data_IF_510822288386
#
_entry.id   IF_510822288386
#
_cell.length_a   1.000
_cell.length_b   1.000
_cell.length_c   1.000
_cell.angle_alpha   90.00
_cell.angle_beta   90.00
_cell.angle_gamma   90.00
#
_symmetry.space_group_name_H-M   'P 1'
#
loop_
_entity.id
_entity.type
_entity.pdbx_description
1 polymer ?
#
# COMPACT_ATOMS: atom_id res chain seq x y z
N UNK A 1 -23.70 5.52 16.72
CA UNK A 1 -24.65 6.56 16.67
C UNK A 1 -25.97 6.19 16.39
N UNK A 2 -27.03 6.43 16.90
CA UNK A 2 -28.20 6.32 16.40
C UNK A 2 -28.50 6.74 14.93
N UNK A 3 -29.07 5.12 14.27
CA UNK A 3 -29.07 4.97 12.51
C UNK A 3 -30.51 4.65 12.68
N UNK A 4 -31.27 6.03 11.56
CA UNK A 4 -32.83 5.04 11.59
C UNK A 4 -32.89 4.39 10.44
N UNK A 5 -33.37 3.66 10.58
CA UNK A 5 -33.65 2.46 9.46
C UNK A 5 -35.10 1.76 9.33
N UNK A 6 -35.28 1.93 7.80
CA UNK A 6 -37.18 1.47 7.88
C UNK A 6 -36.47 -0.17 7.51
N UNK A 7 -37.16 -0.56 8.18
CA UNK A 7 -37.21 -2.27 7.99
C UNK A 7 -38.98 -2.77 7.22
N UNK A 8 -38.83 -3.54 6.15
CA UNK A 8 -40.17 -3.18 5.44
C UNK A 8 -39.68 -5.16 5.98
N UNK A 9 -41.17 -5.91 6.34
CA UNK A 9 -41.23 -7.28 6.72
C UNK A 9 -42.09 -8.13 6.58
N UNK A 10 -41.82 -9.14 6.01
CA UNK A 10 -43.19 -9.91 5.84
C UNK A 10 -43.48 -11.21 6.85
N UNK A 11 -44.78 -11.78 6.84
CA UNK A 11 -44.89 -13.20 8.21
C UNK A 11 -46.14 -13.80 7.30
N UNK A 12 -46.07 -14.91 7.63
CA UNK A 12 -46.96 -16.13 7.61
C UNK A 12 -47.55 -16.92 8.56
N UNK A 13 -48.55 -17.12 8.11
CA UNK A 13 -49.65 -17.29 9.88
C UNK A 13 -50.92 -18.25 9.20
N UNK A 14 -51.40 -18.93 10.18
CA UNK A 14 -52.17 -20.02 10.05
C UNK A 14 -53.10 -19.40 11.01
N UNK A 15 -55.00 -19.98 11.16
CA UNK A 15 -55.62 -19.95 12.29
C UNK A 15 -55.60 -21.54 13.03
N UNK A 16 -55.07 -21.32 14.04
CA UNK A 16 -54.81 -22.42 15.04
C UNK A 16 -55.84 -22.50 15.57
N UNK A 17 -56.53 -21.92 16.57
CA UNK A 17 -57.99 -21.84 17.19
C UNK A 17 -59.02 -20.92 16.40
N UNK A 18 -60.06 -21.90 16.05
CA UNK A 18 -61.17 -20.65 15.04
C UNK A 18 -62.21 -20.30 15.99
N UNK A 19 -62.19 -20.58 17.22
CA UNK A 19 -63.16 -19.98 18.51
C UNK A 19 -62.18 -19.24 19.01
N UNK A 20 -61.19 -19.04 19.31
CA UNK A 20 -60.28 -17.88 19.84
C UNK A 20 -60.10 -16.92 19.06
N UNK A 21 -59.92 -17.13 17.83
CA UNK A 21 -59.74 -16.43 16.95
C UNK A 21 -60.63 -15.50 16.52
N UNK A 22 -61.95 -15.98 16.45
CA UNK A 22 -63.12 -14.87 16.32
C UNK A 22 -63.70 -14.14 17.60
N UNK A 23 -63.43 -14.81 18.80
CA UNK A 23 -63.35 -14.09 19.89
C UNK A 23 -62.62 -13.07 20.48
N UNK A 24 -61.01 -12.71 20.01
CA UNK A 24 -60.64 -11.95 20.09
C UNK A 24 -60.23 -11.05 18.45
N UNK A 25 -60.26 -11.54 17.10
CA UNK A 25 -60.48 -10.26 16.29
C UNK A 25 -61.26 -10.23 14.98
N UNK A 26 -62.12 -11.26 15.35
CA UNK A 26 -63.26 -11.42 14.60
C UNK A 26 -63.62 -11.36 13.41
N UNK A 27 -62.14 -11.16 12.61
CA UNK A 27 -62.43 -11.72 11.06
C UNK A 27 -60.83 -11.06 10.93
N UNK A 28 -60.65 -11.59 9.31
CA UNK A 28 -59.04 -11.36 8.56
C UNK A 28 -58.82 -9.69 8.98
N UNK A 29 -59.47 -9.08 8.86
CA UNK A 29 -58.89 -7.16 8.83
C UNK A 29 -58.30 -6.93 10.07
N UNK A 30 -59.19 -7.49 11.28
CA UNK A 30 -58.85 -7.51 12.66
C UNK A 30 -57.57 -8.32 12.74
N UNK A 31 -57.73 -9.26 12.66
CA UNK A 31 -56.35 -10.74 12.52
C UNK A 31 -55.31 -9.43 11.95
N UNK A 32 -55.59 -9.04 10.81
CA UNK A 32 -54.11 -8.00 9.99
C UNK A 32 -53.60 -7.39 10.99
N UNK A 33 -54.49 -6.20 11.62
CA UNK A 33 -54.28 -4.96 12.58
C UNK A 33 -53.44 -5.59 13.84
N UNK A 34 -53.78 -6.62 14.41
CA UNK A 34 -53.27 -7.08 15.43
C UNK A 34 -52.16 -7.55 15.40
N UNK A 35 -51.87 -8.31 14.10
CA UNK A 35 -50.38 -9.20 13.71
C UNK A 35 -49.49 -7.59 13.50
N UNK A 36 -50.37 -6.72 12.94
CA UNK A 36 -49.02 -5.60 12.34
C UNK A 36 -48.41 -5.27 13.69
N UNK A 37 -49.36 -4.38 14.35
CA UNK A 37 -49.30 -4.29 16.01
C UNK A 37 -47.75 -5.10 16.50
N UNK A 38 -48.32 -6.21 16.80
CA UNK A 38 -47.57 -7.25 17.60
C UNK A 38 -45.74 -7.21 17.27
N UNK A 39 -46.32 -7.76 15.71
CA UNK A 39 -44.75 -7.78 14.85
C UNK A 39 -43.81 -6.17 14.75
N UNK A 40 -44.36 -5.39 14.48
CA UNK A 40 -43.98 -4.05 14.11
C UNK A 40 -43.32 -3.49 15.59
N UNK A 41 -43.65 -3.96 16.39
CA UNK A 41 -43.46 -3.69 18.23
C UNK A 41 -42.29 -4.50 18.32
N UNK A 42 -42.49 -5.77 18.03
CA UNK A 42 -41.30 -6.82 18.48
C UNK A 42 -40.13 -6.62 17.60
N UNK A 43 -40.33 -6.32 16.51
CA UNK A 43 -38.95 -6.09 15.41
C UNK A 43 -38.39 -5.04 15.09
N UNK A 44 -39.45 -4.05 16.16
CA UNK A 44 -38.51 -2.63 16.32
C UNK A 44 -37.74 -2.65 17.75
N UNK A 45 -38.23 -3.46 18.46
CA UNK A 45 -37.33 -3.57 19.78
C UNK A 45 -36.24 -4.58 19.66
N UNK A 46 -36.18 -5.54 18.61
CA UNK A 46 -35.12 -6.35 18.16
C UNK A 46 -34.12 -5.39 17.31
N UNK A 47 -34.38 -4.87 16.34
CA UNK A 47 -33.51 -3.97 15.51
C UNK A 47 -33.05 -2.94 16.74
N UNK A 48 -33.72 -2.05 17.39
CA UNK A 48 -33.43 -1.24 17.94
C UNK A 48 -32.03 -1.63 19.22
N UNK A 49 -31.69 -2.91 19.45
CA UNK A 49 -31.15 -3.67 20.16
C UNK A 49 -29.83 -4.08 20.10
N UNK A 50 -30.00 -4.44 18.21
CA UNK A 50 -28.85 -4.68 17.59
C UNK A 50 -27.98 -4.40 16.47
N UNK A 51 -27.06 -4.48 16.13
CA UNK A 51 -25.86 -2.86 15.11
C UNK A 51 -26.71 -3.65 13.78
N UNK A 52 -26.60 -2.63 12.83
CA UNK A 52 -27.22 -2.54 11.66
C UNK A 52 -26.80 -3.77 10.94
N UNK A 53 -24.83 -3.55 11.01
CA UNK A 53 -24.33 -4.97 10.09
C UNK A 53 -24.51 -6.49 10.00
N UNK A 54 -25.15 -6.87 12.02
CA UNK A 54 -25.72 -8.12 11.72
C UNK A 54 -27.04 -8.22 11.42
N UNK A 55 -27.69 -7.04 10.96
CA UNK A 55 -29.10 -7.12 10.35
C UNK A 55 -28.84 -7.77 8.69
N UNK A 56 -28.23 -7.29 8.54
CA UNK A 56 -27.70 -6.95 6.46
C UNK A 56 -26.73 -7.75 6.21
N UNK A 57 -26.09 -8.68 7.02
CA UNK A 57 -24.65 -9.56 6.64
C UNK A 57 -25.09 -11.20 7.10
N UNK A 58 -25.49 -11.88 6.28
CA UNK A 58 -26.01 -13.49 7.14
C UNK A 58 -24.77 -14.23 7.64
N UNK A 59 -24.67 -14.74 8.49
CA UNK A 59 -23.98 -15.57 9.08
C UNK A 59 -23.08 -16.46 7.81
N UNK A 60 -23.78 -16.88 6.81
CA UNK A 60 -23.14 -17.81 5.81
C UNK A 60 -22.76 -17.15 4.63
N UNK A 61 -22.29 -15.56 4.75
CA UNK A 61 -21.68 -14.88 3.60
C UNK A 61 -19.79 -15.50 3.94
N UNK A 62 -19.93 -16.42 2.54
CA UNK A 62 -18.12 -16.63 2.65
C UNK A 62 -17.67 -15.66 1.02
N UNK A 63 -16.68 -14.83 2.04
CA UNK A 63 -15.99 -13.97 1.47
C UNK A 63 -14.84 -14.55 1.08
N UNK A 64 -14.91 -14.58 -0.21
CA UNK A 64 -13.50 -15.53 -0.85
C UNK A 64 -12.00 -15.01 -0.96
N UNK A 65 -11.42 -14.93 0.06
CA UNK A 65 -10.27 -13.98 0.54
C UNK A 65 -9.48 -13.91 -0.88
N UNK A 66 -9.12 -15.31 -2.25
CA UNK A 66 -8.80 -15.58 -2.64
C UNK A 66 -8.98 -15.07 -4.30
N UNK A 67 -10.07 -14.99 -4.08
CA UNK A 67 -10.72 -13.69 -5.51
C UNK A 67 -10.21 -12.29 -5.38
N UNK A 68 -9.80 -11.93 -3.80
CA UNK A 68 -9.76 -10.24 -3.86
C UNK A 68 -8.40 -10.21 -3.41
N UNK A 69 -7.58 -11.10 -4.69
CA UNK A 69 -6.10 -11.48 -4.05
C UNK A 69 -5.51 -10.80 -6.17
N UNK A 70 -5.85 -9.76 -5.94
CA UNK A 70 -5.30 -8.81 -7.28
C UNK A 70 -4.28 -8.57 -7.20
N UNK A 71 -2.88 -9.27 -6.34
CA UNK A 71 -1.86 -8.45 -6.35
C UNK A 71 -1.91 -7.25 -5.73
N UNK A 72 -2.61 -6.29 -5.17
CA UNK A 72 -2.62 -5.10 -4.34
C UNK A 72 -3.44 -5.18 -3.22
N UNK A 73 -2.13 -5.28 -2.30
CA UNK A 73 -2.48 -5.19 -0.72
C UNK A 73 -3.69 -5.68 -0.49
N UNK A 74 -3.29 -6.07 0.94
CA UNK A 74 -4.26 -6.71 1.70
C UNK A 74 -4.86 -5.62 2.43
N UNK A 75 -6.23 -5.75 1.95
CA UNK A 75 -7.02 -4.39 2.68
C UNK A 75 -7.44 -4.59 3.90
N UNK A 76 -6.68 -4.51 4.64
CA UNK A 76 -7.07 -4.30 6.20
C UNK A 76 -8.29 -3.35 6.66
N UNK A 77 -8.06 -2.29 5.79
CA UNK A 77 -9.70 -1.72 6.15
C UNK A 77 -10.87 -2.35 5.65
N UNK A 78 -11.08 -3.36 5.26
CA UNK A 78 -11.84 -3.86 5.45
C UNK A 78 -12.61 -5.15 6.14
N UNK A 79 -13.54 -4.51 7.26
CA UNK A 79 -13.61 -5.21 8.51
C UNK A 79 -14.68 -6.32 8.02
N UNK A 80 -13.97 -7.25 7.33
CA UNK A 80 -14.55 -8.65 7.63
C UNK A 80 -14.49 -9.36 8.76
N UNK A 81 -15.22 -8.82 9.79
CA UNK A 81 -15.68 -9.12 11.01
C UNK A 81 -17.23 -10.24 10.58
N UNK A 82 -17.04 -11.09 11.13
CA UNK A 82 -18.56 -12.17 10.30
C UNK A 82 -19.45 -11.68 11.35
N UNK A 83 -20.58 -11.30 11.42
CA UNK A 83 -21.45 -11.23 12.00
C UNK A 83 -21.78 -12.29 12.95
N UNK A 84 -21.74 -11.97 14.39
CA UNK A 84 -22.10 -12.93 15.88
C UNK A 84 -23.36 -13.77 15.50
N UNK A 85 -24.42 -13.13 15.40
CA UNK A 85 -25.99 -13.60 14.89
C UNK A 85 -26.26 -13.71 14.11
N UNK A 86 -26.16 -12.86 13.14
CA UNK A 86 -26.37 -13.00 11.80
C UNK A 86 -27.81 -12.88 11.30
N UNK A 87 -28.45 -12.26 9.99
CA UNK A 87 -29.49 -11.97 9.95
C UNK A 87 -30.80 -13.41 10.09
N UNK A 88 -30.54 -14.79 10.40
CA UNK A 88 -31.09 -15.75 10.16
C UNK A 88 -31.86 -16.06 12.08
N UNK A 89 -30.65 -15.99 12.57
CA UNK A 89 -31.10 -15.50 14.40
C UNK A 89 -32.03 -14.84 14.80
N UNK A 90 -31.78 -13.70 14.16
CA UNK A 90 -32.51 -12.33 14.16
C UNK A 90 -34.01 -12.59 13.93
N UNK A 91 -34.37 -13.27 12.53
CA UNK A 91 -35.75 -13.29 12.29
C UNK A 91 -36.28 -15.04 13.31
N UNK A 92 -35.66 -15.95 13.86
CA UNK A 92 -35.77 -16.31 14.54
C UNK A 92 -36.08 -16.05 16.02
N UNK A 93 -35.47 -15.26 16.33
CA UNK A 93 -35.72 -14.27 17.38
C UNK A 93 -36.70 -13.45 17.49
N UNK A 94 -37.04 -12.51 16.37
CA UNK A 94 -38.40 -11.99 15.78
C UNK A 94 -39.56 -13.41 16.10
N UNK A 95 -39.63 -14.12 15.23
CA UNK A 95 -40.41 -15.51 15.56
C UNK A 95 -40.97 -15.69 16.51
N UNK A 96 -39.66 -16.04 17.40
CA UNK A 96 -40.13 -16.36 19.21
C UNK A 96 -41.05 -15.51 20.04
N UNK A 97 -40.35 -14.43 19.83
CA UNK A 97 -41.01 -13.36 20.60
C UNK A 97 -42.27 -12.98 19.98
N UNK A 98 -42.66 -13.24 18.49
CA UNK A 98 -44.27 -12.17 18.02
C UNK A 98 -45.16 -13.56 18.63
N UNK A 99 -44.57 -14.92 18.34
CA UNK A 99 -45.68 -16.29 18.23
C UNK A 99 -45.85 -15.83 19.61
N UNK A 100 -45.33 -16.08 20.97
CA UNK A 100 -46.02 -16.18 22.31
C UNK A 100 -47.35 -14.93 22.15
N UNK A 101 -47.23 -13.86 21.67
CA UNK A 101 -48.27 -13.05 22.02
C UNK A 101 -49.21 -13.20 20.67
N UNK A 102 -49.07 -13.72 19.97
CA UNK A 102 -50.16 -13.91 18.45
C UNK A 102 -50.74 -15.16 19.30
N UNK A 103 -50.15 -16.01 19.50
CA UNK A 103 -51.22 -17.12 20.18
C UNK A 103 -52.16 -16.92 21.22
N UNK A 104 -52.61 -16.23 21.17
CA UNK A 104 -53.62 -15.54 22.48
C UNK A 104 -54.33 -14.73 21.68
N UNK A 105 -54.58 -15.24 20.21
CA UNK A 105 -55.24 -14.67 19.25
C UNK A 105 -55.81 -15.67 18.62
N UNK A 106 -55.12 -17.36 19.08
CA UNK A 106 -56.05 -18.26 18.29
C UNK A 106 -55.33 -18.34 17.01
N UNK A 107 -54.38 -17.77 16.56
CA UNK A 107 -52.97 -17.48 15.07
C UNK A 107 -51.65 -18.27 16.15
N UNK A 108 -51.11 -19.41 14.74
CA UNK A 108 -49.93 -19.45 14.21
C UNK A 108 -49.03 -18.82 13.76
N UNK A 109 -48.16 -18.54 13.68
CA UNK A 109 -47.19 -17.76 12.85
C UNK A 109 -45.93 -18.92 12.65
N UNK A 110 -45.99 -18.98 11.25
CA UNK A 110 -45.23 -19.82 10.79
C UNK A 110 -43.59 -19.31 10.46
N UNK A 111 -43.61 -18.51 9.83
CA UNK A 111 -42.63 -17.89 9.72
C UNK A 111 -42.92 -15.94 9.76
N UNK A 112 -41.66 -15.36 10.40
CA UNK A 112 -41.43 -13.84 10.40
C UNK A 112 -40.20 -13.32 9.43
N UNK A 113 -40.16 -12.85 8.21
CA UNK A 113 -38.43 -12.40 7.79
C UNK A 113 -38.63 -10.94 7.47
N UNK A 114 -37.61 -10.63 6.97
CA UNK A 114 -37.33 -9.20 6.82
C UNK A 114 -36.92 -8.86 5.59
N UNK A 115 -37.73 -8.29 5.09
CA UNK A 115 -37.76 -8.03 3.32
C UNK A 115 -37.08 -6.96 2.47
N UNK A 116 -36.78 -5.94 3.52
CA UNK A 116 -35.94 -5.25 3.15
C UNK A 116 -35.63 -3.90 4.33
N UNK A 117 -34.17 -3.58 4.64
CA UNK A 117 -34.01 -2.59 5.07
C UNK A 117 -33.10 -1.36 4.45
N UNK A 118 -33.45 0.03 4.46
CA UNK A 118 -33.22 0.91 4.51
C UNK A 118 -32.66 2.23 5.14
N UNK A 119 -32.06 2.58 4.83
CA UNK A 119 -31.57 4.12 5.45
C UNK A 119 -32.38 5.31 5.46
N UNK A 120 -33.10 5.56 6.49
CA UNK A 120 -33.68 7.28 5.70
C UNK A 120 -32.75 8.07 5.09
N UNK A 121 -33.55 8.67 4.39
CA UNK A 121 -32.47 10.16 3.30
C UNK A 121 -31.75 11.32 4.20
N UNK A 122 -31.92 11.39 5.12
CA UNK A 122 -31.41 11.93 6.13
C UNK A 122 -30.25 11.39 6.52
N UNK A 123 -29.96 10.29 7.33
CA UNK A 123 -29.34 9.30 7.80
C UNK A 123 -28.15 8.57 6.42
N UNK A 124 -28.92 8.55 5.41
CA UNK A 124 -28.18 8.00 4.24
C UNK A 124 -27.03 9.21 3.61
N UNK A 125 -27.33 10.80 3.43
CA UNK A 125 -26.39 11.51 2.97
C UNK A 125 -25.46 11.49 4.26
N UNK A 126 -25.88 11.40 5.47
CA UNK A 126 -24.72 11.57 6.65
C UNK A 126 -24.14 10.64 6.44
N UNK A 127 -24.16 9.40 6.17
CA UNK A 127 -23.34 7.63 6.44
C UNK A 127 -22.46 8.07 4.78
N UNK A 128 -23.16 8.82 3.92
CA UNK A 128 -22.52 8.52 2.30
C UNK A 128 -20.80 9.87 2.80
N UNK A 129 -21.26 11.12 3.51
CA UNK A 129 -20.65 11.84 3.95
C UNK A 129 -18.99 11.60 4.63
N UNK A 130 -19.68 11.30 5.54
CA UNK A 130 -18.66 10.25 6.21
C UNK A 130 -17.66 9.03 5.79
N UNK A 131 -18.37 7.80 4.50
CA UNK A 131 -17.55 7.30 3.89
C UNK A 131 -16.18 8.06 3.23
N UNK A 132 -17.15 9.30 2.34
CA UNK A 132 -16.18 9.61 1.63
C UNK A 132 -15.40 10.67 2.49
N UNK A 133 -15.52 11.21 3.49
CA UNK A 133 -14.67 11.59 4.53
C UNK A 133 -13.10 10.42 4.69
N UNK A 134 -13.84 9.61 5.27
CA UNK A 134 -12.87 8.15 5.54
C UNK A 134 -12.33 7.49 4.23
N UNK A 135 -13.00 7.61 3.51
CA UNK A 135 -11.55 7.13 1.94
C UNK A 135 -10.77 8.11 1.88
N UNK A 136 -11.36 9.12 2.30
CA UNK A 136 -10.34 10.56 1.40
C UNK A 136 -9.25 10.57 2.50
N UNK A 137 -9.36 10.26 3.70
CA UNK A 137 -8.14 10.36 5.27
C UNK A 137 -7.63 9.12 4.80
N UNK A 138 -8.32 7.45 4.83
CA UNK A 138 -7.58 6.40 4.09
C UNK A 138 -6.44 6.81 3.03
N UNK A 139 -6.91 7.39 1.93
CA UNK A 139 -6.28 7.54 0.61
C UNK A 139 -5.22 9.01 1.11
N UNK A 140 -4.91 9.56 1.59
CA UNK A 140 -4.52 10.19 2.22
C UNK A 140 -2.87 9.68 3.05
N UNK A 141 -3.88 8.91 4.05
CA UNK A 141 -2.78 7.69 4.72
C UNK A 141 -1.89 7.00 3.73
N UNK A 142 -2.15 6.48 3.31
CA UNK A 142 -1.65 5.49 1.87
C UNK A 142 -0.58 6.07 0.96
N UNK A 143 -1.28 7.71 0.70
CA UNK A 143 -0.02 8.28 -0.23
C UNK A 143 1.11 8.51 0.77
N UNK A 144 0.36 8.86 2.25
CA UNK A 144 1.41 9.28 3.09
C UNK A 144 2.50 8.37 3.26
N UNK A 145 2.16 7.29 3.92
CA UNK A 145 3.11 6.07 3.65
C UNK A 145 3.74 5.68 2.28
N UNK A 146 3.26 5.51 1.40
CA UNK A 146 4.28 5.38 0.20
C UNK A 146 4.73 6.26 0.00
N UNK A 147 4.99 7.96 0.01
CA UNK A 147 5.87 8.80 -0.14
C UNK A 147 7.04 8.67 0.76
N UNK A 148 7.16 8.45 2.26
CA UNK A 148 7.46 7.79 3.46
C UNK A 148 8.51 6.98 2.56
N UNK A 149 8.02 5.68 2.49
CA UNK A 149 8.75 4.58 2.02
C UNK A 149 9.69 4.67 0.43
N UNK A 150 9.14 5.55 -0.06
CA UNK A 150 9.68 5.97 -1.77
C UNK A 150 10.94 6.93 -1.11
N UNK A 151 11.07 8.01 -0.01
CA UNK A 151 12.12 9.02 -0.05
C UNK A 151 12.92 8.04 1.19
N UNK A 152 12.93 6.96 2.02
CA UNK A 152 13.65 6.06 2.70
C UNK A 152 14.15 5.50 1.21
N UNK A 153 13.59 4.19 0.37
CA UNK A 153 14.31 3.57 -0.54
C UNK A 153 15.31 4.68 -0.96
N UNK A 154 15.02 5.85 -1.99
CA UNK A 154 15.53 6.71 -2.11
C UNK A 154 16.88 7.06 -1.47
N UNK A 155 16.90 7.45 -0.15
CA UNK A 155 17.46 7.80 0.28
C UNK A 155 18.73 6.53 0.84
N UNK A 156 18.02 5.31 0.84
CA UNK A 156 19.15 4.54 1.25
C UNK A 156 19.74 4.04 -0.37
N UNK A 157 19.31 3.74 -1.57
CA UNK A 157 19.76 3.87 -2.76
C UNK A 157 21.11 5.20 -3.17
N UNK A 158 20.53 6.15 -2.64
CA UNK A 158 22.01 7.44 -2.63
C UNK A 158 22.90 7.03 -1.83
N UNK A 159 23.04 6.32 -0.57
CA UNK A 159 23.67 6.16 0.42
C UNK A 159 25.06 5.24 -0.05
N UNK A 160 23.83 3.87 -0.89
CA UNK A 160 24.59 2.65 -1.31
C UNK A 160 25.61 2.97 -2.74
N UNK A 161 24.68 3.70 -3.76
CA UNK A 161 25.64 4.22 -4.46
C UNK A 161 26.82 5.71 -3.98
N UNK A 162 26.57 6.36 -3.69
CA UNK A 162 27.77 6.93 -2.84
C UNK A 162 28.69 6.02 -2.43
N UNK A 163 28.92 4.85 -1.52
CA UNK A 163 29.74 3.82 -0.83
C UNK A 163 30.17 3.09 -2.33
N UNK A 164 29.88 2.47 -2.75
CA UNK A 164 29.91 1.97 -4.47
C UNK A 164 30.87 2.68 -4.67
N UNK A 165 30.88 4.08 -5.11
CA UNK A 165 31.36 5.30 -6.27
C UNK A 165 32.90 4.87 -5.45
N UNK A 166 32.56 5.54 -3.99
CA UNK A 166 33.96 6.05 -3.36
C UNK A 166 34.79 5.08 -3.07
N UNK A 167 34.49 3.79 -2.88
CA UNK A 167 34.58 2.31 -2.94
C UNK A 167 35.97 2.24 -4.18
N UNK A 168 35.12 2.31 -5.53
CA UNK A 168 35.41 1.78 -6.78
C UNK A 168 36.92 3.08 -6.96
N UNK A 169 36.87 4.42 -6.86
CA UNK A 169 37.32 5.54 -7.03
C UNK A 169 38.72 5.50 -6.03
N UNK A 170 39.04 4.92 -4.59
CA UNK A 170 39.45 4.38 -3.78
C UNK A 170 40.54 3.25 -4.34
N UNK A 171 39.68 1.99 -5.12
CA UNK A 171 40.34 1.38 -5.95
C UNK A 171 41.08 1.24 -6.95
N UNK A 172 40.04 2.25 -8.11
CA UNK A 172 41.11 2.77 -8.96
C UNK A 172 42.09 3.54 -8.47
N UNK A 173 42.18 4.78 -7.51
CA UNK A 173 43.48 5.34 -7.25
C UNK A 173 44.86 4.38 -6.96
N UNK A 174 44.32 3.43 -5.62
CA UNK A 174 45.64 2.53 -5.35
C UNK A 174 45.81 1.45 -6.86
N UNK A 175 45.18 1.18 -7.69
CA UNK A 175 45.58 0.20 -8.36
C UNK A 175 46.50 1.54 -9.55
N UNK A 176 46.30 2.75 -9.88
CA UNK A 176 47.22 3.75 -10.47
C UNK A 176 48.29 4.13 -9.70
N UNK A 177 48.33 4.30 -8.20
CA UNK A 177 49.81 4.18 -7.29
C UNK A 177 50.36 3.38 -7.82
N UNK A 178 49.66 1.89 -7.52
CA UNK A 178 51.23 0.89 -7.55
C UNK A 178 51.72 0.66 -8.94
N UNK A 179 50.89 1.03 -9.93
CA UNK A 179 51.29 1.23 -11.24
C UNK A 179 52.05 1.90 -11.60
N UNK A 180 51.64 3.10 -11.18
CA UNK A 180 52.91 4.31 -11.39
C UNK A 180 54.19 4.12 -10.53
N UNK A 181 54.06 3.65 -9.57
CA UNK A 181 55.52 3.34 -8.78
C UNK A 181 56.54 2.00 -9.56
N UNK A 182 55.66 1.60 -10.01
CA UNK A 182 56.34 0.09 -10.76
C UNK A 182 56.89 0.80 -11.90
N UNK A 183 56.54 1.60 -12.55
CA UNK A 183 56.88 2.57 -14.12
C UNK A 183 58.24 3.20 -13.84
N UNK A 184 57.62 3.90 -12.61
CA UNK A 184 58.76 4.84 -11.77
C UNK A 184 59.84 3.97 -11.80
N UNK A 185 60.07 2.75 -10.99
CA UNK A 185 60.76 2.11 -10.53
C UNK A 185 61.57 1.50 -12.09
N UNK A 186 61.03 0.38 -12.72
CA UNK A 186 61.16 -0.11 -13.79
C UNK A 186 61.86 1.23 -14.55
N UNK A 187 61.50 2.85 -15.04
CA UNK A 187 62.18 3.99 -15.56
C UNK A 187 63.34 4.41 -14.60
N UNK A 188 63.24 4.20 -13.32
CA UNK A 188 64.75 4.30 -12.44
C UNK A 188 65.53 3.22 -12.65
N UNK A 189 65.32 1.93 -13.11
CA UNK A 189 66.48 1.11 -13.13
C UNK A 189 66.93 0.65 -14.23
N UNK A 190 65.84 1.26 -15.77
CA UNK A 190 66.18 1.07 -16.84
C UNK A 190 67.36 2.31 -16.86
N UNK A 191 67.39 3.61 -16.67
CA UNK A 191 68.33 4.65 -16.99
C UNK A 191 68.87 5.34 -15.84
N UNK A 192 69.04 4.58 -14.71
CA UNK A 192 70.17 4.61 -13.38
C UNK A 192 71.37 3.35 -13.91
N UNK A 193 71.14 2.49 -14.74
CA UNK A 193 72.42 2.10 -15.10
C UNK A 193 73.48 2.89 -16.17
N UNK A 194 72.92 3.53 -17.28
CA UNK A 194 73.80 4.54 -17.38
C UNK A 194 73.32 5.98 -17.59
N UNK A 195 73.66 7.08 -16.71
CA UNK A 195 72.77 7.96 -16.40
C UNK A 195 73.77 9.09 -17.89
N UNK A 196 74.71 8.76 -18.39
CA UNK A 196 75.23 9.83 -19.50
C UNK A 196 74.43 9.26 -21.06
N UNK A 197 74.01 8.07 -21.25
CA UNK A 197 73.31 7.27 -21.99
C UNK A 197 71.64 7.95 -21.74
N UNK A 198 71.45 8.22 -20.71
CA UNK A 198 69.81 8.32 -20.40
C UNK A 198 69.60 10.07 -20.48
N UNK A 199 70.67 10.73 -20.60
CA UNK A 199 70.46 12.27 -20.44
C UNK A 199 70.55 12.84 -22.12
N UNK A 200 71.79 12.32 -22.73
CA UNK A 200 71.62 11.92 -24.11
C UNK A 200 70.36 11.22 -24.58
N UNK A 201 69.49 10.23 -24.46
CA UNK A 201 68.95 9.58 -25.40
C UNK A 201 67.28 10.88 -25.24
N UNK A 202 66.92 11.58 -23.52
CA UNK A 202 66.25 12.15 -23.39
C UNK A 202 66.26 14.10 -24.46
N UNK A 203 67.42 13.57 -24.84
CA UNK A 203 67.86 15.25 -25.51
C UNK A 203 67.13 14.98 -26.71
N UNK A 204 67.37 13.93 -27.15
CA UNK A 204 67.68 13.35 -28.56
C UNK A 204 65.20 13.29 -28.76
N UNK A 205 65.18 13.24 -27.69
CA UNK A 205 63.63 12.81 -27.74
C UNK A 205 63.01 13.51 -27.39
N UNK A 206 63.52 14.78 -26.62
CA UNK A 206 62.72 15.88 -27.11
C UNK A 206 63.38 17.01 -27.99
N UNK A 207 64.37 16.61 -29.23
CA UNK A 207 64.31 17.45 -30.23
C UNK A 207 63.42 16.73 -31.61
N UNK A 208 63.00 15.41 -31.47
CA UNK A 208 62.22 14.89 -31.96
C UNK A 208 60.50 14.89 -31.59
N UNK A 209 60.47 15.78 -30.88
CA UNK A 209 58.63 16.33 -30.53
C UNK A 209 58.77 17.81 -31.08
N UNK A 210 59.66 17.94 -31.07
CA UNK A 210 59.86 19.46 -31.61
C UNK A 210 59.76 19.37 -33.28
N UNK A 211 58.41 20.23 -33.36
CA UNK A 211 57.89 20.10 -34.53
C UNK A 211 58.96 20.53 -35.91
N UNK A 212 58.80 20.13 -37.24
CA UNK A 212 59.39 21.10 -38.37
C UNK A 212 59.37 21.97 -38.08
N UNK A 213 58.58 23.58 -37.63
CA UNK A 213 59.02 25.19 -37.90
C UNK A 213 58.95 24.98 -36.40
N UNK A 214 60.33 25.11 -35.49
CA UNK A 214 59.85 25.68 -34.47
C UNK A 214 61.61 25.94 -34.15
N UNK A 215 61.37 27.20 -34.36
CA UNK A 215 62.82 28.26 -33.96
C UNK A 215 63.44 28.46 -32.46
N UNK A 216 63.93 27.47 -31.83
CA UNK A 216 64.64 27.64 -30.58
C UNK A 216 65.91 28.62 -30.61
N UNK A 217 65.52 29.00 -29.63
CA UNK A 217 66.72 30.32 -29.45
C UNK A 217 67.17 30.20 -27.77
N UNK A 218 68.06 29.13 -27.84
CA UNK A 218 68.93 28.34 -26.58
C UNK A 218 70.06 29.46 -26.66
N UNK A 219 70.34 29.54 -25.30
CA UNK A 219 71.78 30.05 -24.70
C UNK A 219 72.76 28.84 -24.81
N UNK A 220 73.96 29.63 -24.49
CA UNK A 220 74.92 28.94 -25.19
C UNK A 220 75.36 28.01 -23.68
N UNK A 221 74.63 28.13 -22.40
CA UNK A 221 75.62 27.48 -21.18
C UNK A 221 74.21 26.47 -21.34
N UNK A 222 73.10 26.21 -22.28
CA UNK A 222 72.07 25.66 -21.69
C UNK A 222 71.96 23.09 -21.88
N UNK A 223 71.96 23.12 -20.55
CA UNK A 223 72.24 21.70 -21.02
C UNK A 223 72.12 20.91 -22.71
N UNK A 224 70.65 21.73 -23.04
CA UNK A 224 70.33 21.16 -24.59
C UNK A 224 71.27 21.23 -25.80
N UNK A 225 72.49 22.60 -25.40
CA UNK A 225 73.31 22.62 -26.31
C UNK A 225 74.82 21.71 -26.01
N UNK A 226 74.50 21.50 -25.04
CA UNK A 226 76.25 20.25 -24.47
C UNK A 226 76.46 19.43 -25.48
N UNK A 227 75.68 18.29 -25.95
CA UNK A 227 75.96 17.54 -26.91
C UNK A 227 76.43 17.72 -28.09
N UNK A 228 75.83 18.98 -28.85
CA UNK A 228 75.87 19.77 -30.30
C UNK A 228 77.42 20.47 -29.93
N UNK A 229 78.09 20.76 -29.20
CA UNK A 229 79.13 21.66 -29.08
C UNK A 229 80.17 20.83 -29.14
N UNK A 230 80.12 19.44 -28.37
CA UNK A 230 81.17 18.59 -28.44
C UNK A 230 81.70 18.01 -30.07
N UNK A 231 80.85 17.83 -30.96
CA UNK A 231 80.98 17.72 -32.34
C UNK A 231 81.99 18.21 -32.98
N UNK A 232 82.30 19.51 -32.39
CA UNK A 232 82.97 20.73 -32.63
C UNK A 232 84.98 20.82 -32.55
N UNK A 233 85.31 19.85 -32.12
CA UNK A 233 86.86 19.77 -32.23
C UNK A 233 87.41 19.21 -32.89
N UNK A 234 87.45 19.71 -33.92
CA UNK A 234 88.35 19.07 -35.05
C UNK A 234 88.70 20.49 -35.55
#
# INVERSE_FOLDING_TARGET
GREFVVVDTTARWRISDPLQFLRSVRDEQGARTRLDDIIDSTVRDIVSGTDLEEIVRSRDWKVDVKELDDGTVVREDVDLVKPKKGRERLEQEMLAAAASRVEQLGIELADVRIKRINYIDSVRRQVETRMISERQSIAERFRSEGQGRSQEILGQMERELRTITSEAERAAAEIRGRADAEATRIYGESFGADPEFYAFFRTLETYRTMGENTTLMLDADSEYFRYLDSTRKR
#
